data_IF_078130808151
#
_entry.id   IF_078130808151
#
_cell.length_a   1.000
_cell.length_b   1.000
_cell.length_c   1.000
_cell.angle_alpha   90.00
_cell.angle_beta   90.00
_cell.angle_gamma   90.00
#
_symmetry.space_group_name_H-M   'P 1'
#
loop_
_entity.id
_entity.type
_entity.pdbx_description
1 polymer ?
#
# COMPACT_ATOMS: atom_id res chain seq x y z
N UNK A 1 -2.29 -25.60 -9.05
CA UNK A 1 -1.28 -25.01 -8.25
C UNK A 1 -2.37 -23.78 -7.27
N UNK A 2 -2.44 -23.65 -6.21
CA UNK A 2 -3.49 -22.47 -6.62
C UNK A 2 -3.56 -20.59 -6.58
N UNK A 3 -3.57 -20.01 -7.48
CA UNK A 3 -3.27 -18.78 -7.62
C UNK A 3 -3.03 -17.58 -6.83
N UNK A 4 -3.25 -17.79 -5.50
CA UNK A 4 -2.94 -17.12 -4.46
C UNK A 4 -1.53 -17.35 -4.03
N UNK A 5 -1.68 -18.75 -3.87
CA UNK A 5 -0.15 -19.34 -3.20
C UNK A 5 1.25 -18.19 -4.55
N UNK A 6 0.56 -18.52 -5.61
CA UNK A 6 1.49 -18.43 -6.71
C UNK A 6 2.08 -16.93 -6.89
N UNK A 7 1.13 -15.96 -6.67
CA UNK A 7 1.07 -14.28 -6.17
C UNK A 7 2.01 -14.27 -4.96
N UNK A 8 1.77 -14.79 -3.88
CA UNK A 8 2.16 -14.61 -2.69
C UNK A 8 4.24 -15.14 -2.93
N UNK A 9 4.37 -16.22 -3.64
CA UNK A 9 5.64 -16.39 -3.58
C UNK A 9 6.27 -15.71 -4.87
N UNK A 10 5.39 -14.97 -5.98
CA UNK A 10 5.98 -14.26 -6.77
C UNK A 10 6.50 -13.10 -6.22
N UNK A 11 5.55 -12.43 -5.27
CA UNK A 11 5.78 -11.23 -4.66
C UNK A 11 7.02 -10.97 -3.61
N UNK A 12 7.30 -12.37 -3.16
CA UNK A 12 8.66 -12.73 -2.32
C UNK A 12 9.48 -12.36 -2.69
N UNK A 13 9.42 -12.90 -3.95
CA UNK A 13 11.32 -13.41 -5.03
C UNK A 13 11.11 -12.34 -5.56
N UNK A 14 9.98 -11.11 -6.16
CA UNK A 14 10.63 -9.19 -6.74
C UNK A 14 10.95 -8.57 -5.42
N UNK A 15 10.13 -9.02 -4.05
CA UNK A 15 10.70 -8.00 -2.74
C UNK A 15 12.43 -8.75 -2.52
N UNK A 16 12.52 -10.01 -2.83
CA UNK A 16 14.02 -10.64 -2.96
C UNK A 16 14.85 -9.49 -3.47
N UNK A 17 14.67 -9.77 -5.20
CA UNK A 17 15.70 -9.00 -6.14
C UNK A 17 15.59 -7.40 -5.58
N UNK A 18 14.25 -6.58 -5.14
CA UNK A 18 14.74 -5.35 -5.23
C UNK A 18 15.54 -5.19 -4.01
N UNK A 19 15.15 -5.77 -2.67
CA UNK A 19 16.38 -5.97 -1.62
C UNK A 19 17.76 -5.80 -1.93
N UNK A 20 18.28 -6.94 -2.90
CA UNK A 20 19.50 -6.63 -3.69
C UNK A 20 19.78 -5.22 -4.10
N UNK A 21 18.91 -4.27 -4.53
CA UNK A 21 19.19 -3.13 -5.29
C UNK A 21 20.04 -2.08 -3.87
N UNK A 22 20.93 -1.44 -4.05
CA UNK A 22 22.01 -0.94 -3.19
C UNK A 22 21.33 0.24 -2.47
N UNK A 23 20.70 1.39 -3.35
CA UNK A 23 19.85 2.11 -2.84
C UNK A 23 18.80 1.47 -1.60
N UNK A 24 18.31 0.58 -1.46
CA UNK A 24 17.12 -0.09 -0.69
C UNK A 24 17.80 -0.34 0.33
N UNK A 25 19.01 -0.78 1.04
CA UNK A 25 19.36 -1.02 2.13
C UNK A 25 20.43 0.33 2.30
N UNK A 26 20.34 1.59 1.41
CA UNK A 26 20.62 2.83 2.50
C UNK A 26 19.82 3.73 2.96
N UNK A 27 18.43 3.34 2.11
CA UNK A 27 17.16 4.23 2.81
C UNK A 27 16.63 3.53 3.88
N UNK A 28 16.40 2.02 3.56
CA UNK A 28 15.77 1.24 4.46
C UNK A 28 16.54 1.46 5.64
N UNK A 29 18.40 1.37 6.16
CA UNK A 29 18.32 1.44 7.29
C UNK A 29 18.05 2.94 8.38
N UNK A 30 17.63 3.74 7.72
CA UNK A 30 17.49 4.89 8.04
C UNK A 30 15.32 4.97 8.82
N UNK A 31 15.13 3.72 8.26
CA UNK A 31 13.62 3.13 8.63
C UNK A 31 13.60 2.83 10.41
N UNK A 32 12.30 3.26 10.91
CA UNK A 32 12.59 2.95 12.22
C UNK A 32 12.35 1.83 13.00
N UNK A 33 12.27 0.87 12.32
CA UNK A 33 12.31 -0.24 12.24
C UNK A 33 13.77 -1.28 12.48
N UNK A 34 14.48 -0.70 11.27
CA UNK A 34 15.89 -1.31 11.13
C UNK A 34 17.05 0.03 11.47
N UNK A 35 16.64 0.72 12.50
CA UNK A 35 17.63 1.57 12.40
C UNK A 35 17.65 1.59 14.18
N UNK A 36 19.39 1.51 14.50
CA UNK A 36 19.31 1.28 16.04
C UNK A 36 18.62 2.16 17.27
N UNK A 37 18.55 1.30 18.20
CA UNK A 37 18.01 2.24 19.27
C UNK A 37 18.31 3.81 19.63
N UNK A 38 19.57 3.90 19.75
CA UNK A 38 19.90 5.34 19.85
C UNK A 38 20.05 5.96 18.76
N UNK A 39 19.64 5.43 17.26
CA UNK A 39 19.53 6.57 16.47
C UNK A 39 17.74 7.28 16.17
N UNK A 40 16.74 6.08 16.93
CA UNK A 40 15.17 6.09 16.68
C UNK A 40 14.86 7.07 17.79
N UNK A 41 15.51 7.53 18.89
CA UNK A 41 15.25 8.52 19.59
C UNK A 41 14.65 9.41 19.86
N UNK A 42 13.50 10.03 20.51
CA UNK A 42 13.26 11.34 20.34
C UNK A 42 14.60 12.24 20.87
N UNK A 43 14.51 13.62 19.54
CA UNK A 43 15.53 14.65 19.81
C UNK A 43 16.60 14.36 19.39
N UNK A 44 16.61 12.97 18.44
CA UNK A 44 17.92 13.04 17.96
C UNK A 44 17.68 13.63 16.40
N UNK A 45 19.08 13.78 15.99
CA UNK A 45 19.50 14.55 15.17
C UNK A 45 19.67 13.70 13.56
N UNK A 46 19.04 12.50 13.66
CA UNK A 46 18.81 11.25 12.65
C UNK A 46 17.66 11.19 11.67
N UNK A 47 17.47 10.51 10.48
CA UNK A 47 16.33 10.75 10.01
C UNK A 47 15.14 9.63 10.59
N UNK A 48 15.62 8.31 11.29
CA UNK A 48 15.01 7.14 11.96
C UNK A 48 14.14 8.11 12.80
N UNK A 49 14.98 8.93 13.76
CA UNK A 49 13.96 9.81 14.89
C UNK A 49 12.69 10.88 14.48
N UNK A 50 13.30 11.26 13.30
CA UNK A 50 12.26 11.99 12.69
C UNK A 50 10.88 10.87 11.76
N UNK A 51 10.99 9.41 11.65
CA UNK A 51 10.63 8.52 10.81
C UNK A 51 9.68 8.23 12.12
N UNK A 52 10.14 7.81 13.18
CA UNK A 52 9.88 7.59 14.48
C UNK A 52 8.32 8.83 15.35
N UNK A 53 8.72 9.95 15.14
CA UNK A 53 7.96 11.01 15.56
C UNK A 53 6.79 10.97 14.70
N UNK A 54 6.93 10.64 13.26
CA UNK A 54 5.87 11.02 12.27
C UNK A 54 5.21 9.58 12.51
N UNK A 55 5.40 8.23 12.49
CA UNK A 55 4.62 7.37 13.30
C UNK A 55 3.87 7.49 14.38
N UNK A 56 4.59 8.02 15.08
CA UNK A 56 3.42 8.48 16.30
C UNK A 56 2.83 9.17 16.77
N UNK A 57 2.54 10.51 15.54
CA UNK A 57 1.58 11.31 15.14
C UNK A 57 0.62 10.90 14.04
N UNK A 58 0.92 10.17 12.70
CA UNK A 58 0.32 9.96 11.94
C UNK A 58 0.63 8.01 11.42
N UNK A 59 0.48 7.29 12.29
CA UNK A 59 0.60 5.63 11.86
C UNK A 59 -0.01 5.67 10.34
N UNK A 60 -1.38 5.80 10.58
CA UNK A 60 -1.88 5.11 8.95
C UNK A 60 -1.50 6.08 7.66
N UNK A 61 -0.78 7.05 7.98
CA UNK A 61 -0.01 7.94 6.66
C UNK A 61 1.23 6.79 6.25
N UNK A 62 2.11 6.64 7.15
CA UNK A 62 3.52 5.93 7.65
C UNK A 62 3.41 4.48 6.71
N UNK A 63 2.49 4.05 6.91
CA UNK A 63 2.22 2.42 6.84
C UNK A 63 2.96 2.00 5.36
N UNK A 64 3.17 2.86 4.43
CA UNK A 64 3.66 2.56 3.17
C UNK A 64 5.09 2.73 3.11
N UNK A 65 5.94 1.62 3.25
CA UNK A 65 7.32 2.40 3.51
C UNK A 65 8.11 3.00 1.95
N UNK A 66 7.64 2.38 1.13
CA UNK A 66 7.49 2.66 -0.21
C UNK A 66 6.97 4.00 -1.07
N UNK A 67 6.53 4.73 -0.10
CA UNK A 67 5.31 6.03 -0.68
C UNK A 67 6.00 7.03 -0.08
N UNK A 68 7.04 7.06 1.07
CA UNK A 68 7.39 7.82 2.29
C UNK A 68 7.96 9.21 1.44
N UNK A 69 8.43 9.29 0.03
CA UNK A 69 8.89 10.39 -0.59
C UNK A 69 7.98 11.23 -0.79
N UNK A 70 6.94 11.14 -1.28
CA UNK A 70 5.47 11.29 -0.98
C UNK A 70 4.75 12.38 0.41
N UNK A 71 4.58 11.43 0.90
CA UNK A 71 4.03 11.63 2.24
C UNK A 71 5.07 12.37 3.32
N UNK A 72 6.29 12.48 3.80
CA UNK A 72 6.91 12.58 4.89
C UNK A 72 7.08 13.66 4.10
N UNK A 73 7.43 14.66 3.23
CA UNK A 73 7.30 16.05 3.30
C UNK A 73 6.10 17.03 3.10
N UNK A 74 4.73 15.93 3.06
CA UNK A 74 3.90 16.81 3.58
C UNK A 74 3.61 16.57 5.15
N UNK A 75 3.81 15.96 5.43
CA UNK A 75 3.85 15.71 7.29
C UNK A 75 4.62 16.46 7.86
N UNK A 76 6.07 16.48 7.11
CA UNK A 76 7.16 17.19 7.62
C UNK A 76 6.59 18.64 8.08
N UNK A 77 6.04 19.34 6.82
CA UNK A 77 5.88 20.42 7.35
C UNK A 77 4.66 21.11 8.30
N UNK A 78 3.77 20.02 8.36
CA UNK A 78 3.15 20.17 9.33
C UNK A 78 3.63 19.83 10.73
N UNK A 79 4.64 19.19 10.99
CA UNK A 79 4.96 18.42 12.02
C UNK A 79 6.02 19.53 12.76
N UNK A 80 6.60 20.60 12.06
CA UNK A 80 8.06 21.79 12.24
C UNK A 80 6.91 22.72 13.11
N UNK A 81 5.62 22.93 12.74
CA UNK A 81 4.91 23.74 13.72
C UNK A 81 4.42 23.38 15.24
N UNK A 82 5.27 22.03 15.59
CA UNK A 82 4.97 21.24 17.07
C UNK A 82 6.08 20.79 17.87
N UNK A 83 6.57 20.16 16.30
CA UNK A 83 7.63 19.47 17.24
C UNK A 83 9.41 20.09 17.36
N UNK A 84 10.25 19.51 17.68
CA UNK A 84 11.63 20.21 18.15
C UNK A 84 12.44 19.34 17.28
N UNK A 85 12.30 18.62 15.90
CA UNK A 85 12.85 17.64 15.60
C UNK A 85 14.09 18.39 15.06
N UNK A 86 15.20 17.56 15.17
CA UNK A 86 16.74 18.35 15.31
C UNK A 86 17.42 17.63 13.56
N UNK A 87 16.70 17.03 13.00
CA UNK A 87 17.09 16.41 11.53
C UNK A 87 17.28 17.34 10.89
N UNK A 88 18.64 17.55 10.02
CA UNK A 88 18.98 18.33 9.21
C UNK A 88 17.83 18.87 7.74
N UNK A 89 17.69 19.89 7.33
CA UNK A 89 16.81 19.71 5.86
C UNK A 89 18.26 19.55 4.94
N UNK A 90 18.99 19.33 5.22
CA UNK A 90 20.31 18.53 3.94
C UNK A 90 20.53 17.25 4.43
N UNK A 91 20.48 16.54 5.28
CA UNK A 91 20.02 15.38 5.65
C UNK A 91 19.35 14.54 5.35
N UNK A 92 17.85 15.23 5.60
CA UNK A 92 16.79 14.89 5.48
C UNK A 92 16.34 14.50 4.13
N UNK A 93 17.20 15.94 2.55
CA UNK A 93 16.64 15.57 1.58
C UNK A 93 17.64 15.10 0.63
N UNK A 94 18.93 14.60 1.52
CA UNK A 94 19.71 13.15 0.75
C UNK A 94 19.14 11.94 0.80
N UNK A 95 18.60 11.50 1.70
CA UNK A 95 17.80 10.49 2.45
C UNK A 95 16.09 10.23 1.54
N UNK A 96 15.31 11.57 1.36
CA UNK A 96 14.67 11.79 0.32
C UNK A 96 14.45 11.66 -1.48
N UNK A 97 15.82 11.97 -1.66
CA UNK A 97 15.96 12.23 -2.62
C UNK A 97 16.27 10.40 -3.26
N UNK A 98 17.10 9.49 -2.26
CA UNK A 98 17.01 8.47 -2.55
C UNK A 98 15.81 7.71 -2.97
N UNK A 99 14.94 7.74 -1.59
CA UNK A 99 13.68 7.85 -1.56
C UNK A 99 12.69 7.87 -2.80
N UNK A 100 12.62 9.25 -3.36
CA UNK A 100 12.20 9.70 -4.54
C UNK A 100 12.48 8.32 -5.80
N UNK A 101 13.93 8.18 -6.20
CA UNK A 101 14.26 7.07 -7.38
C UNK A 101 13.43 5.78 -6.69
N UNK A 102 13.21 5.34 -5.38
CA UNK A 102 12.14 4.31 -5.57
C UNK A 102 11.21 4.46 -5.34
N UNK A 103 9.99 5.04 -4.63
CA UNK A 103 9.13 5.48 -5.26
C UNK A 103 8.58 5.83 -6.38
N UNK A 104 9.58 6.30 -7.24
CA UNK A 104 9.38 6.27 -8.90
C UNK A 104 9.24 5.02 -9.63
N UNK A 105 10.14 4.51 -8.91
CA UNK A 105 10.52 3.05 -9.96
C UNK A 105 9.41 1.99 -9.35
N UNK A 106 9.23 2.34 -8.26
CA UNK A 106 7.70 1.28 -7.69
C UNK A 106 6.21 1.63 -8.56
N UNK A 107 6.44 3.45 -8.56
CA UNK A 107 4.90 3.44 -9.48
C UNK A 107 4.83 3.15 -10.62
N UNK A 108 6.11 2.89 -11.52
CA UNK A 108 6.21 2.47 -12.44
C UNK A 108 5.84 1.18 -13.06
N UNK A 109 6.11 0.03 -11.74
CA UNK A 109 5.69 -0.84 -12.07
C UNK A 109 4.58 -1.02 -11.49
N UNK A 110 3.77 -0.78 -10.84
CA UNK A 110 2.73 -0.37 -10.31
C UNK A 110 1.48 -0.19 -11.31
N UNK A 111 2.22 0.86 -12.47
CA UNK A 111 1.57 1.26 -13.21
C UNK A 111 1.57 0.36 -14.24
N UNK A 112 2.25 -0.43 -14.61
CA UNK A 112 2.74 -1.29 -15.74
C UNK A 112 2.09 -2.33 -15.43
N UNK A 113 1.98 -3.27 -13.98
CA UNK A 113 0.57 -3.80 -13.56
C UNK A 113 -1.00 -3.86 -13.87
N UNK A 114 -0.85 -2.34 -13.76
CA UNK A 114 -2.08 -1.46 -13.74
C UNK A 114 -2.55 -1.73 -15.15
N UNK A 115 -1.91 -1.71 -16.09
CA UNK A 115 -1.97 -1.65 -17.41
C UNK A 115 -2.46 -3.08 -18.20
N UNK A 116 -2.94 -3.82 -17.49
CA UNK A 116 -3.00 -4.74 -18.23
C UNK A 116 -4.33 -5.43 -17.60
N UNK A 117 -4.55 -4.72 -16.68
CA UNK A 117 -6.46 -4.31 -16.50
C UNK A 117 -6.64 -4.56 -17.76
N UNK A 118 -7.99 -4.94 -17.83
CA UNK A 118 -9.20 -5.44 -18.73
C UNK A 118 -9.55 -3.60 -18.86
N UNK A 119 -9.48 -3.10 -20.11
CA UNK A 119 -10.16 -1.95 -20.30
C UNK A 119 -9.08 -0.56 -20.39
N UNK A 120 -7.98 -1.40 -19.61
CA UNK A 120 -6.76 -0.03 -19.90
C UNK A 120 -6.49 0.46 -21.35
N UNK A 121 -6.26 1.28 -21.79
CA UNK A 121 -6.12 2.72 -20.52
C UNK A 121 -7.20 3.36 -20.29
N UNK A 122 -8.25 2.98 -20.54
CA UNK A 122 -10.35 3.74 -20.54
C UNK A 122 -11.17 3.15 -19.61
N UNK A 123 -10.85 2.55 -18.84
CA UNK A 123 -11.67 1.96 -17.45
C UNK A 123 -12.59 2.67 -17.09
N UNK A 124 -13.47 2.49 -17.34
CA UNK A 124 -14.67 3.17 -17.26
C UNK A 124 -15.31 2.99 -15.39
N UNK A 125 -14.38 2.71 -14.84
CA UNK A 125 -14.93 2.58 -13.10
C UNK A 125 -14.69 4.17 -12.72
N UNK A 126 -16.79 4.73 -12.12
CA UNK A 126 -16.81 5.87 -11.25
C UNK A 126 -15.22 5.78 -10.24
N UNK A 127 -14.81 5.13 -9.54
CA UNK A 127 -13.24 5.42 -8.79
C UNK A 127 -12.47 5.94 -9.36
N UNK A 128 -12.56 6.00 -11.07
CA UNK A 128 -11.27 6.77 -12.06
C UNK A 128 -11.68 8.55 -11.87
N UNK A 129 -12.74 8.47 -11.52
CA UNK A 129 -13.24 9.86 -11.70
C UNK A 129 -12.01 11.03 -11.35
N UNK A 130 -12.31 12.10 -11.66
CA UNK A 130 -10.94 13.18 -11.37
C UNK A 130 -11.26 13.75 -10.43
N UNK A 131 -10.28 13.56 -9.50
CA UNK A 131 -10.60 14.29 -7.51
C UNK A 131 -11.15 12.68 -6.85
N UNK A 132 -11.09 11.75 -6.83
CA UNK A 132 -11.35 10.55 -6.58
C UNK A 132 -10.17 10.31 -5.84
N UNK A 133 -10.62 8.95 -4.64
CA UNK A 133 -9.26 8.75 -4.07
C UNK A 133 -7.90 8.46 -5.11
N UNK A 134 -8.16 7.54 -6.10
CA UNK A 134 -7.35 7.40 -7.01
C UNK A 134 -6.87 7.86 -8.49
N UNK A 135 -7.34 9.44 -8.28
CA UNK A 135 -7.00 10.39 -8.73
C UNK A 135 -6.41 11.72 -8.34
N UNK A 136 -7.08 12.23 -6.97
CA UNK A 136 -6.73 12.90 -6.65
C UNK A 136 -4.91 13.51 -6.28
N UNK A 137 -4.69 14.67 -6.82
CA UNK A 137 -3.14 15.15 -6.10
C UNK A 137 -3.13 15.86 -4.75
N UNK A 138 -4.21 15.73 -3.73
CA UNK A 138 -3.84 16.41 -2.70
C UNK A 138 -3.33 14.54 -1.80
N UNK A 139 -3.69 14.88 -0.87
CA UNK A 139 -2.49 13.78 0.09
C UNK A 139 -4.31 12.27 -0.09
N UNK A 140 -3.71 11.47 -0.14
CA UNK A 140 -3.95 10.02 0.05
C UNK A 140 -2.88 9.06 0.18
N UNK A 141 -3.36 7.78 0.79
CA UNK A 141 -2.10 6.95 1.46
C UNK A 141 -1.87 6.08 0.17
N UNK A 142 -2.38 6.17 -0.65
CA UNK A 142 -2.37 4.95 -1.99
C UNK A 142 -1.94 5.82 -3.14
N UNK A 143 -0.88 4.99 -4.18
CA UNK A 143 -0.46 5.32 -5.20
C UNK A 143 -1.62 5.95 -6.38
N UNK A 144 -1.94 6.85 -6.08
CA UNK A 144 -2.79 7.08 -7.80
C UNK A 144 -2.62 6.77 -8.85
N UNK A 145 -3.27 6.70 -9.81
CA UNK A 145 -3.63 6.64 -11.42
C UNK A 145 -3.52 8.26 -12.16
N UNK A 146 -1.92 8.22 -12.19
CA UNK A 146 -1.94 9.54 -12.87
C UNK A 146 -2.11 9.45 -14.20
N UNK A 147 -2.95 10.96 -14.60
CA UNK A 147 -3.39 10.47 -16.40
C UNK A 147 -2.11 10.53 -16.79
N UNK A 148 -0.69 10.75 -16.91
CA UNK A 148 0.35 10.62 -17.29
C UNK A 148 0.94 8.85 -17.78
N UNK A 149 0.39 8.43 -16.91
CA UNK A 149 1.17 6.66 -16.58
C UNK A 149 -0.34 6.12 -18.47
N UNK A 150 -1.51 6.77 -18.29
CA UNK A 150 -1.95 6.25 -19.54
C UNK A 150 -1.72 6.50 -20.91
N UNK A 151 -0.66 7.72 -20.93
CA UNK A 151 -0.39 7.87 -21.98
C UNK A 151 0.83 7.45 -22.58
N UNK A 152 1.63 6.67 -21.45
CA UNK A 152 3.03 5.93 -21.86
C UNK A 152 2.91 4.64 -22.62
N UNK A 153 1.25 3.97 -23.09
CA UNK A 153 1.63 2.63 -23.53
C UNK A 153 2.17 1.58 -22.88
N UNK A 154 2.12 1.56 -21.54
CA UNK A 154 2.87 0.49 -20.53
C UNK A 154 2.23 -1.01 -20.99
N UNK A 155 0.82 -0.82 -21.71
CA UNK A 155 -0.29 -2.53 -22.09
C UNK A 155 0.91 -3.08 -23.20
N UNK A 156 1.37 -2.13 -24.14
CA UNK A 156 1.83 -2.94 -24.95
C UNK A 156 3.92 -3.50 -24.53
N UNK A 157 4.38 -3.10 -23.78
CA UNK A 157 5.74 -2.65 -23.16
C UNK A 157 5.46 -4.64 -22.53
N UNK A 158 6.68 -5.63 -22.55
CA UNK A 158 7.19 -6.75 -21.65
C UNK A 158 7.68 -6.83 -20.41
N UNK A 159 8.07 -5.28 -20.47
CA UNK A 159 8.20 -5.06 -18.59
C UNK A 159 8.12 -3.73 -18.13
N UNK A 160 8.42 -3.89 -17.05
CA UNK A 160 8.27 -1.99 -16.40
C UNK A 160 9.40 -1.45 -17.35
N UNK A 161 8.99 -0.12 -17.97
CA UNK A 161 10.33 0.53 -18.20
C UNK A 161 11.47 1.11 -17.83
N UNK A 162 12.26 1.59 -17.96
CA UNK A 162 13.35 2.02 -17.25
C UNK A 162 13.92 1.79 -15.99
N UNK A 163 12.44 0.88 -14.60
CA UNK A 163 13.09 1.00 -13.91
C UNK A 163 14.39 0.12 -13.19
N UNK A 164 15.41 -0.28 -13.80
CA UNK A 164 16.87 -0.73 -13.61
C UNK A 164 18.06 0.26 -13.86
N UNK A 165 17.09 1.60 -14.84
CA UNK A 165 17.79 2.98 -14.47
C UNK A 165 17.59 3.56 -13.31
N UNK A 166 16.26 3.96 -13.27
CA UNK A 166 15.52 4.39 -12.46
C UNK A 166 16.46 4.51 -10.86
N UNK A 167 16.44 3.13 -10.68
CA UNK A 167 17.25 2.77 -9.25
C UNK A 167 18.88 2.28 -9.47
N UNK A 168 19.27 2.51 -10.56
CA UNK A 168 20.61 2.57 -10.96
C UNK A 168 21.45 0.94 -11.02
N UNK A 169 20.15 -0.46 -11.50
CA UNK A 169 20.59 -0.86 -10.54
C UNK A 169 20.95 -2.25 -12.09
N UNK A 170 21.39 -1.33 -13.14
CA UNK A 170 21.74 -2.50 -14.65
C UNK A 170 22.37 -3.55 -14.67
N UNK A 171 22.88 -4.02 -13.33
CA UNK A 171 23.90 -5.55 -13.19
C UNK A 171 22.50 -6.35 -13.13
N UNK A 172 21.61 -6.16 -12.48
CA UNK A 172 20.16 -6.96 -12.08
C UNK A 172 18.99 -6.88 -12.58
N UNK A 173 19.27 -5.89 -13.83
CA UNK A 173 17.90 -5.68 -14.88
C UNK A 173 16.90 -6.82 -15.59
N UNK A 174 17.66 -7.72 -15.59
CA UNK A 174 16.96 -8.79 -16.22
C UNK A 174 16.05 -9.62 -15.08
N UNK A 175 16.68 -9.70 -13.69
CA UNK A 175 15.87 -10.06 -12.63
C UNK A 175 14.82 -9.12 -12.19
N UNK A 176 14.76 -8.29 -12.35
CA UNK A 176 13.98 -7.23 -12.11
C UNK A 176 12.54 -7.17 -13.05
N UNK A 177 13.42 -7.19 -14.33
CA UNK A 177 12.33 -7.40 -15.50
C UNK A 177 11.59 -8.99 -15.09
N UNK A 178 12.25 -9.85 -14.91
CA UNK A 178 11.43 -11.09 -14.68
C UNK A 178 10.63 -11.56 -13.87
N UNK A 179 11.15 -11.20 -12.46
CA UNK A 179 10.18 -11.04 -11.19
C UNK A 179 9.20 -9.98 -11.61
N UNK A 180 9.18 -9.20 -12.04
CA UNK A 180 7.91 -8.19 -11.99
C UNK A 180 6.98 -9.08 -13.18
N UNK A 181 7.66 -9.66 -14.32
CA UNK A 181 6.38 -10.55 -14.94
C UNK A 181 5.67 -11.97 -14.32
N UNK A 182 6.76 -12.24 -13.41
CA UNK A 182 6.29 -13.34 -12.65
C UNK A 182 4.67 -12.68 -11.90
N UNK A 183 4.85 -11.75 -10.99
CA UNK A 183 3.98 -11.42 -10.21
C UNK A 183 2.85 -11.15 -11.04
N UNK A 184 2.79 -9.71 -12.43
CA UNK A 184 2.25 -9.99 -13.36
C UNK A 184 0.95 -10.96 -13.56
N UNK A 185 1.66 -11.90 -13.97
CA UNK A 185 1.03 -13.09 -14.25
C UNK A 185 0.26 -14.08 -13.21
N UNK A 186 0.43 -13.80 -12.18
CA UNK A 186 0.12 -14.56 -11.14
C UNK A 186 -0.68 -13.40 -10.65
N UNK A 187 -1.06 -12.75 -11.10
CA UNK A 187 -2.17 -11.20 -10.63
C UNK A 187 -3.27 -11.48 -11.95
N UNK A 188 -3.04 -12.22 -12.95
CA UNK A 188 -4.11 -12.00 -13.86
C UNK A 188 -4.69 -13.83 -13.71
N UNK A 189 -4.21 -14.37 -12.95
CA UNK A 189 -4.53 -16.10 -12.66
C UNK A 189 -5.44 -15.96 -11.30
N UNK A 190 -5.40 -14.74 -10.64
CA UNK A 190 -6.44 -14.54 -9.35
C UNK A 190 -7.79 -14.25 -9.73
N UNK A 191 -8.96 -14.78 -8.83
CA UNK A 191 -10.08 -14.38 -8.70
C UNK A 191 -10.97 -12.89 -9.10
N UNK A 192 -9.90 -12.01 -8.23
CA UNK A 192 -10.35 -10.51 -8.31
C UNK A 192 -10.14 -10.14 -10.00
N UNK A 193 -9.07 -10.72 -10.65
CA UNK A 193 -8.35 -10.04 -12.18
C UNK A 193 -9.39 -10.63 -13.05
N UNK A 194 -10.08 -11.78 -12.46
CA UNK A 194 -10.56 -12.65 -13.44
C UNK A 194 -12.08 -12.60 -13.69
N UNK A 195 -12.68 -12.35 -12.41
CA UNK A 195 -13.89 -11.73 -11.91
C UNK A 195 -13.82 -9.77 -12.92
N UNK A 196 -12.59 -9.43 -12.75
CA UNK A 196 -13.25 -7.85 -13.14
C UNK A 196 -13.34 -8.23 -14.86
N UNK A 197 -12.00 -8.58 -15.47
CA UNK A 197 -12.33 -9.23 -16.43
C UNK A 197 -13.39 -9.74 -17.03
N UNK A 198 -13.56 -10.75 -16.44
CA UNK A 198 -15.20 -11.20 -16.97
C UNK A 198 -16.21 -10.20 -17.02
N UNK A 199 -16.75 -9.17 -15.72
CA UNK A 199 -17.25 -7.92 -15.93
C UNK A 199 -17.09 -7.34 -16.54
N UNK A 200 -15.95 -7.03 -17.46
CA UNK A 200 -15.54 -5.79 -18.34
C UNK A 200 -16.23 -6.48 -19.58
N UNK A 201 -16.43 -7.50 -20.14
CA UNK A 201 -16.73 -8.21 -21.10
C UNK A 201 -18.22 -8.31 -21.59
N UNK A 202 -18.54 -8.29 -20.01
CA UNK A 202 -20.59 -8.58 -20.15
C UNK A 202 -20.94 -7.17 -20.07
N UNK A 203 -20.21 -5.75 -19.87
CA UNK A 203 -20.72 -4.88 -20.36
C UNK A 203 -21.48 -4.44 -21.45
N UNK A 204 -23.27 -3.92 -21.25
CA UNK A 204 -23.91 -3.61 -22.12
C UNK A 204 -23.44 -1.93 -22.00
N UNK A 205 -23.90 -1.74 -23.80
CA UNK A 205 -24.05 -0.19 -23.75
C UNK A 205 -24.77 0.90 -22.51
N UNK A 206 -25.75 -0.03 -22.01
CA UNK A 206 -26.71 0.68 -20.85
C UNK A 206 -25.49 0.79 -19.74
N UNK A 207 -25.43 -0.31 -19.64
CA UNK A 207 -24.18 -0.36 -18.73
C UNK A 207 -22.55 0.95 -18.79
N UNK A 208 -22.58 0.73 -19.75
CA UNK A 208 -21.46 1.96 -20.21
C UNK A 208 -21.79 3.29 -20.05
N UNK A 209 -22.58 3.58 -20.24
CA UNK A 209 -23.82 4.48 -19.98
C UNK A 209 -23.72 5.14 -18.95
N UNK A 210 -24.29 4.71 -17.70
CA UNK A 210 -24.54 4.55 -16.62
C UNK A 210 -23.18 4.30 -15.83
N UNK A 211 -22.27 4.09 -16.13
CA UNK A 211 -20.65 4.45 -15.72
C UNK A 211 -20.10 5.53 -16.01
N UNK A 212 -20.28 5.83 -17.28
CA UNK A 212 -20.10 7.38 -17.58
C UNK A 212 -20.75 8.39 -16.89
N UNK A 213 -21.94 8.43 -17.14
CA UNK A 213 -22.67 9.42 -15.98
C UNK A 213 -22.49 9.33 -14.55
N UNK A 214 -22.19 8.41 -13.57
CA UNK A 214 -21.70 8.05 -12.69
C UNK A 214 -20.50 8.80 -12.37
N UNK A 215 -19.55 8.53 -13.20
CA UNK A 215 -18.17 9.35 -13.13
C UNK A 215 -17.91 10.38 -13.76
N UNK A 216 -19.02 11.33 -14.87
CA UNK A 216 -18.90 12.42 -14.64
C UNK A 216 -19.46 13.55 -13.21
N UNK A 217 -20.57 12.56 -13.02
CA UNK A 217 -21.20 13.50 -12.22
C UNK A 217 -20.38 13.41 -10.52
N UNK A 218 -19.43 12.21 -10.28
CA UNK A 218 -18.83 12.45 -9.44
C UNK A 218 -17.64 13.02 -9.40
N UNK A 219 -17.21 13.19 -11.00
CA UNK A 219 -16.28 14.63 -10.94
C UNK A 219 -16.74 15.80 -10.30
N UNK A 220 -18.11 16.18 -10.40
CA UNK A 220 -18.18 17.66 -10.15
C UNK A 220 -18.48 17.41 -9.06
N UNK A 221 -18.74 16.59 -8.37
CA UNK A 221 -18.35 16.29 -6.66
C UNK A 221 -17.56 16.40 -6.27
N UNK A 222 -16.46 16.09 -7.14
CA UNK A 222 -14.99 16.10 -6.05
C UNK A 222 -14.23 17.11 -7.24
N UNK A 223 -14.95 18.33 -7.77
CA UNK A 223 -14.02 19.54 -7.55
C UNK A 223 -13.44 20.23 -6.82
N UNK A 224 -12.54 21.10 -6.58
CA UNK A 224 -12.06 21.58 -5.62
C UNK A 224 -13.18 22.57 -5.16
N UNK A 225 -13.80 22.93 -5.55
CA UNK A 225 -14.89 24.06 -4.85
C UNK A 225 -16.16 23.58 -4.49
N UNK A 226 -16.50 22.72 -4.84
CA UNK A 226 -17.22 21.34 -4.06
C UNK A 226 -16.99 20.75 -2.64
N UNK A 227 -15.60 20.62 -2.60
CA UNK A 227 -14.59 19.38 -1.89
C UNK A 227 -14.39 20.65 -0.47
N UNK A 228 -13.96 22.18 -1.26
CA UNK A 228 -13.97 23.02 -0.30
C UNK A 228 -14.89 23.50 0.59
N UNK A 229 -16.22 23.41 -0.29
CA UNK A 229 -17.47 23.92 0.27
C UNK A 229 -18.21 22.79 1.64
N UNK A 230 -17.94 21.67 1.31
CA UNK A 230 -18.47 20.66 1.91
C UNK A 230 -17.21 20.02 3.35
N UNK A 231 -16.24 20.42 3.13
CA UNK A 231 -14.90 19.72 4.05
C UNK A 231 -14.44 20.83 4.94
N UNK A 232 -13.72 20.31 6.11
CA UNK A 232 -12.16 21.45 7.10
C UNK A 232 -11.18 21.61 5.41
N UNK A 233 -10.61 22.85 5.49
CA UNK A 233 -9.14 22.91 5.02
C UNK A 233 -8.34 21.52 5.43
N UNK A 234 -8.72 20.56 6.45
CA UNK A 234 -7.84 19.50 6.90
C UNK A 234 -7.67 18.50 5.71
N UNK A 235 -6.38 18.24 5.20
CA UNK A 235 -6.07 17.16 4.66
C UNK A 235 -6.73 16.03 4.03
N UNK A 236 -6.85 15.35 5.84
CA UNK A 236 -6.97 13.75 6.07
C UNK A 236 -9.35 13.82 5.88
N UNK A 237 -9.56 14.35 6.11
CA UNK A 237 -10.77 15.30 6.23
C UNK A 237 -11.62 15.28 4.94
N UNK A 238 -11.13 15.99 3.87
CA UNK A 238 -10.96 16.01 2.10
C UNK A 238 -10.75 14.93 1.78
N UNK A 239 -9.59 13.62 2.49
CA UNK A 239 -9.21 12.17 2.17
C UNK A 239 -10.85 11.39 1.94
N UNK A 240 -11.27 11.72 3.60
CA UNK A 240 -12.19 10.73 4.27
C UNK A 240 -13.82 11.12 3.33
N UNK A 241 -13.88 12.64 2.81
CA UNK A 241 -15.34 13.15 1.99
C UNK A 241 -15.03 12.54 0.42
N UNK A 242 -13.59 12.10 -0.16
CA UNK A 242 -13.56 11.77 -1.18
C UNK A 242 -13.71 10.11 -1.31
N UNK A 243 -13.29 10.03 -0.49
CA UNK A 243 -13.67 8.21 -0.50
C UNK A 243 -14.80 7.66 -0.02
N UNK A 244 -15.85 8.87 0.83
CA UNK A 244 -17.53 8.39 1.51
C UNK A 244 -17.86 8.63 -0.13
N UNK A 245 -17.98 9.99 -0.78
CA UNK A 245 -18.64 9.93 -2.14
C UNK A 245 -18.05 9.28 -2.86
N UNK A 246 -17.47 8.80 -3.42
CA UNK A 246 -16.91 7.63 -4.50
C UNK A 246 -17.69 6.22 -4.22
N UNK A 247 -17.15 5.39 -2.78
CA UNK A 247 -18.16 5.02 -2.16
C UNK A 247 -19.77 4.97 -2.24
N UNK A 248 -20.60 6.04 -2.19
CA UNK A 248 -21.56 6.41 -2.84
C UNK A 248 -22.08 6.46 -4.18
N UNK A 249 -21.35 7.23 -4.82
CA UNK A 249 -21.42 7.24 -6.57
C UNK A 249 -21.50 5.15 -7.17
N UNK A 250 -20.65 4.78 -6.21
CA UNK A 250 -20.86 2.86 -6.40
C UNK A 250 -21.97 2.42 -6.11
N UNK A 251 -22.18 2.85 -5.03
CA UNK A 251 -23.46 2.25 -3.86
C UNK A 251 -24.79 2.52 -5.02
N UNK A 252 -24.75 3.68 -5.86
CA UNK A 252 -26.43 3.87 -6.58
C UNK A 252 -26.63 2.94 -7.96
N UNK A 253 -24.71 2.59 -8.47
CA UNK A 253 -25.40 1.59 -9.29
C UNK A 253 -26.08 0.46 -9.04
N UNK A 254 -26.42 0.18 -10.37
CA UNK A 254 -27.13 -1.64 -10.19
C UNK A 254 -27.04 -1.94 -11.50
N UNK A 255 -27.04 -3.56 -11.65
CA UNK A 255 -26.94 -4.38 -12.60
C UNK A 255 -25.56 -4.48 -12.85
N UNK A 256 -25.10 -4.56 -14.16
CA UNK A 256 -23.78 -5.06 -15.09
C UNK A 256 -22.98 -3.92 -14.39
N UNK A 257 -23.06 -2.39 -14.52
CA UNK A 257 -22.44 -1.12 -13.92
C UNK A 257 -21.69 -1.41 -12.76
N UNK A 258 -22.63 -1.94 -11.82
CA UNK A 258 -22.64 -2.24 -10.33
C UNK A 258 -21.37 -3.42 -9.87
N UNK A 259 -21.68 -4.65 -10.75
CA UNK A 259 -20.90 -5.89 -10.36
C UNK A 259 -19.42 -5.56 -11.01
N UNK A 260 -19.40 -4.46 -12.55
CA UNK A 260 -18.36 -3.97 -12.85
C UNK A 260 -17.17 -2.75 -12.06
N UNK A 261 -17.75 -2.56 -10.94
CA UNK A 261 -17.25 -1.03 -10.87
C UNK A 261 -16.63 -1.80 -9.12
N UNK A 262 -17.55 -2.96 -8.34
CA UNK A 262 -17.31 -3.74 -7.43
C UNK A 262 -15.94 -4.72 -7.83
N UNK A 263 -15.99 -5.10 -9.13
CA UNK A 263 -14.91 -5.95 -9.34
C UNK A 263 -13.65 -5.04 -9.48
N UNK A 264 -13.59 -3.76 -10.47
CA UNK A 264 -13.07 -3.08 -10.05
C UNK A 264 -12.09 -3.02 -8.99
N UNK A 265 -13.03 -2.92 -8.18
CA UNK A 265 -12.13 -2.32 -6.59
C UNK A 265 -11.67 -3.57 -6.12
N UNK A 266 -12.16 -4.80 -6.58
CA UNK A 266 -11.02 -5.76 -5.54
C UNK A 266 -9.91 -6.21 -6.58
N UNK A 267 -9.85 -6.13 -7.91
CA UNK A 267 -8.66 -6.11 -8.00
C UNK A 267 -8.11 -4.85 -8.14
N UNK A 268 -8.23 -3.40 -8.36
CA UNK A 268 -7.49 -2.56 -7.77
C UNK A 268 -6.61 -2.82 -6.53
N UNK A 269 -7.84 -3.55 -5.79
CA UNK A 269 -7.54 -3.57 -3.87
C UNK A 269 -6.43 -4.88 -3.70
N UNK A 270 -6.57 -5.52 -4.47
CA UNK A 270 -5.65 -7.02 -4.41
C UNK A 270 -4.17 -6.37 -4.71
N UNK A 271 -3.83 -5.49 -6.11
CA UNK A 271 -3.08 -4.57 -6.66
C UNK A 271 -2.33 -4.21 -5.59
N UNK A 272 -2.76 -3.36 -5.12
CA UNK A 272 -2.70 -2.22 -3.51
C UNK A 272 -1.79 -3.29 -2.79
N UNK A 273 -2.60 -4.32 -2.08
CA UNK A 273 -2.54 -5.33 -1.50
C UNK A 273 -0.67 -6.15 -1.38
N UNK A 274 -0.88 -6.49 -2.78
CA UNK A 274 0.62 -6.92 -3.24
C UNK A 274 1.78 -6.06 -3.18
N UNK A 275 1.51 -5.00 -4.06
CA UNK A 275 2.70 -3.68 -4.09
C UNK A 275 2.84 -3.07 -3.23
N UNK A 276 1.50 -2.86 -2.56
CA UNK A 276 2.35 -1.22 -1.68
C UNK A 276 2.23 -1.50 0.13
N UNK A 277 1.79 -2.69 0.21
CA UNK A 277 1.71 -3.62 1.24
C UNK A 277 2.72 -3.88 1.37
N UNK A 278 2.70 -5.82 0.95
CA UNK A 278 3.28 -6.61 1.17
C UNK A 278 4.82 -6.89 0.30
N UNK A 279 4.99 -6.48 -1.00
CA UNK A 279 5.96 -6.11 -1.35
C UNK A 279 6.76 -4.79 -0.92
N UNK A 280 6.08 -3.66 -0.34
CA UNK A 280 6.74 -2.64 0.13
C UNK A 280 7.63 -2.98 1.65
N UNK A 281 6.53 -3.58 2.60
CA UNK A 281 6.73 -4.29 3.74
C UNK A 281 8.46 -5.25 3.49
N UNK A 282 7.97 -6.15 2.69
CA UNK A 282 9.27 -7.06 2.04
C UNK A 282 10.79 -6.81 1.71
N UNK A 283 10.51 -5.54 0.87
CA UNK A 283 11.50 -4.75 0.53
C UNK A 283 12.51 -4.11 1.23
N UNK A 284 11.29 -3.35 2.43
CA UNK A 284 12.08 -2.22 3.17
C UNK A 284 12.41 -3.22 4.33
N UNK A 285 12.10 -3.85 5.17
CA UNK A 285 12.08 -4.49 6.58
C UNK A 285 12.21 -5.89 6.13
N UNK A 286 12.56 -7.01 5.23
CA UNK A 286 12.56 -8.36 5.07
C UNK A 286 11.61 -9.07 4.87
N UNK A 287 11.94 -10.39 5.58
CA UNK A 287 10.84 -11.62 6.18
C UNK A 287 9.99 -11.09 7.32
N UNK A 288 8.78 -11.36 7.62
CA UNK A 288 7.91 -11.11 8.56
C UNK A 288 8.62 -11.91 10.02
N UNK A 289 8.97 -10.66 11.14
CA UNK A 289 9.17 -11.43 12.86
C UNK A 289 8.27 -12.13 12.81
N UNK A 290 8.73 -12.77 13.83
CA UNK A 290 7.64 -13.83 14.45
C UNK A 290 7.47 -13.02 16.09
N UNK A 291 6.40 -12.88 16.32
CA UNK A 291 5.82 -12.21 16.97
C UNK A 291 5.22 -13.10 18.18
N UNK A 292 5.07 -13.28 19.62
CA UNK A 292 4.67 -14.39 20.49
C UNK A 292 3.77 -13.57 21.03
N UNK A 293 2.64 -13.69 20.61
CA UNK A 293 1.42 -13.88 21.31
C UNK A 293 0.27 -14.61 21.92
N UNK A 294 -0.71 -13.95 22.51
CA UNK A 294 -1.69 -14.87 22.95
C UNK A 294 -2.93 -14.12 22.97
N UNK A 295 -4.03 -15.28 23.12
CA UNK A 295 -5.26 -14.72 23.14
C UNK A 295 -6.15 -14.51 22.01
N UNK A 296 -5.68 -15.41 20.74
CA UNK A 296 -6.10 -15.49 19.75
C UNK A 296 -7.57 -15.45 19.34
N UNK A 297 -8.28 -14.18 18.63
CA UNK A 297 -9.92 -14.72 18.53
C UNK A 297 -10.01 -14.47 16.68
N UNK A 298 -10.27 -14.99 16.33
CA UNK A 298 -10.97 -15.23 14.80
C UNK A 298 -12.20 -14.65 15.14
N UNK A 299 -12.21 -13.46 14.16
CA UNK A 299 -13.08 -12.49 14.12
C UNK A 299 -14.28 -12.85 12.58
N UNK A 300 -15.64 -12.84 13.00
CA UNK A 300 -16.16 -12.88 11.64
C UNK A 300 -16.15 -14.33 10.83
N UNK A 301 -16.70 -15.59 11.30
CA UNK A 301 -17.11 -16.68 10.53
C UNK A 301 -16.30 -17.56 9.42
N UNK A 302 -15.29 -16.70 9.17
CA UNK A 302 -14.39 -16.89 7.73
C UNK A 302 -12.74 -16.37 8.08
N UNK A 303 -12.00 -17.04 9.13
CA UNK A 303 -11.20 -17.11 9.04
C UNK A 303 -10.26 -15.80 8.71
N UNK A 304 -10.52 -14.75 8.36
CA UNK A 304 -9.30 -13.43 7.41
C UNK A 304 -9.24 -12.54 8.50
N UNK A 305 -10.00 -12.49 9.80
CA UNK A 305 -9.90 -11.58 10.66
C UNK A 305 -9.24 -11.86 11.89
N UNK A 306 -8.13 -11.36 12.29
CA UNK A 306 -7.91 -12.27 13.60
C UNK A 306 -7.59 -10.88 14.72
N UNK A 307 -7.69 -11.24 15.69
CA UNK A 307 -7.35 -10.43 17.18
C UNK A 307 -6.55 -10.86 17.85
N UNK A 308 -5.36 -10.67 18.57
CA UNK A 308 -4.30 -10.93 19.30
C UNK A 308 -3.60 -10.22 20.32
N UNK A 309 -3.37 -10.74 21.90
CA UNK A 309 -2.61 -9.88 21.98
C UNK A 309 -0.84 -10.12 22.19
N UNK A 310 -0.28 -8.73 22.45
CA UNK A 310 1.33 -9.13 22.99
C UNK A 310 1.70 -8.15 24.18
N UNK A 311 2.50 -9.03 24.95
CA UNK A 311 3.44 -8.74 25.46
C UNK A 311 4.63 -8.81 25.79
N UNK A 312 5.66 -8.27 26.10
CA UNK A 312 7.05 -7.89 26.41
C UNK A 312 7.81 -8.21 25.26
N UNK A 313 7.23 -7.81 23.87
CA UNK A 313 7.66 -7.24 22.64
C UNK A 313 7.89 -5.87 22.68
N UNK A 314 9.54 -5.05 21.87
CA UNK A 314 8.95 -4.36 21.17
C UNK A 314 7.44 -3.54 20.78
N UNK A 315 6.43 -3.30 21.67
CA UNK A 315 5.25 -3.42 21.44
C UNK A 315 4.86 -2.00 20.44
N UNK A 316 5.82 -0.96 20.43
CA UNK A 316 6.34 0.16 19.55
C UNK A 316 6.32 -0.01 18.07
N UNK A 317 7.10 -1.49 18.15
CA UNK A 317 7.62 -1.90 16.30
C UNK A 317 6.40 -2.91 15.28
N UNK A 318 5.00 -2.47 16.13
CA UNK A 318 3.78 -3.81 15.78
C UNK A 318 2.88 -2.54 15.47
N UNK A 319 3.02 -1.81 13.90
CA UNK A 319 2.28 -0.40 13.59
C UNK A 319 1.48 -1.55 12.78
N UNK A 320 0.30 -0.25 12.36
CA UNK A 320 -0.47 -0.11 10.83
C UNK A 320 0.33 -0.40 9.61
N UNK A 321 0.23 -1.62 9.17
CA UNK A 321 1.31 -1.66 7.93
C UNK A 321 2.13 -2.52 8.04
N UNK A 322 2.27 -2.84 9.24
CA UNK A 322 3.23 -3.94 9.14
C UNK A 322 3.10 -5.77 9.26
N UNK A 323 3.49 -6.39 8.57
CA UNK A 323 3.37 -7.77 8.10
C UNK A 323 4.27 -8.61 9.39
N UNK A 324 3.50 -9.71 10.26
CA UNK A 324 3.96 -10.32 11.16
C UNK A 324 3.64 -12.15 10.74
N UNK A 325 4.43 -12.29 11.66
CA UNK A 325 3.72 -14.07 11.84
C UNK A 325 3.86 -14.18 13.13
N UNK A 326 2.65 -15.02 13.42
CA UNK A 326 2.67 -15.27 15.00
C UNK A 326 3.26 -16.72 15.08
N UNK A 327 3.47 -17.14 16.43
CA UNK A 327 3.92 -18.24 16.93
C UNK A 327 2.87 -18.96 17.28
N UNK A 328 1.91 -19.38 16.57
CA UNK A 328 0.78 -19.81 17.34
C UNK A 328 0.13 -20.94 16.19
N UNK A 329 -0.02 -22.50 16.09
CA UNK A 329 -0.15 -23.67 15.04
C UNK A 329 -1.78 -23.21 14.50
N UNK A 330 -2.38 -22.33 15.04
CA UNK A 330 -3.88 -22.19 14.53
C UNK A 330 -3.46 -21.13 13.54
N UNK A 331 -2.09 -20.37 13.19
CA UNK A 331 -2.19 -19.11 12.27
C UNK A 331 -1.01 -19.01 11.64
N UNK A 332 -0.81 -20.32 11.17
CA UNK A 332 0.37 -20.43 10.09
C UNK A 332 0.69 -19.47 8.61
N UNK A 333 -0.08 -18.55 8.48
CA UNK A 333 -0.20 -17.58 7.90
C UNK A 333 0.56 -16.33 7.85
N UNK A 334 0.70 -15.44 7.36
CA UNK A 334 1.47 -14.27 7.53
C UNK A 334 0.27 -12.92 8.14
N UNK A 335 0.31 -11.73 8.99
CA UNK A 335 -0.70 -11.48 9.49
C UNK A 335 -0.18 -9.86 9.16
N UNK A 336 -1.41 -9.52 8.02
CA UNK A 336 -0.99 -7.40 8.08
C UNK A 336 -1.54 -7.19 8.88
N UNK A 337 -0.53 -6.13 9.70
CA UNK A 337 -1.71 -5.39 10.91
C UNK A 337 -2.63 -4.23 10.48
N UNK A 338 -3.52 -4.09 11.15
CA UNK A 338 -4.54 -3.19 10.35
C UNK A 338 -4.96 -2.02 11.37
N UNK A 339 -4.65 -2.80 12.93
CA UNK A 339 -4.82 -1.69 14.36
C UNK A 339 -4.00 -2.33 15.30
N UNK A 340 -3.26 -1.45 16.03
CA UNK A 340 -3.03 -1.60 17.36
C UNK A 340 -3.18 -0.54 18.59
N UNK A 341 -3.61 -1.41 19.31
CA UNK A 341 -4.18 -0.35 20.79
C UNK A 341 -3.05 -0.69 21.77
N UNK A 342 -2.40 0.17 22.27
CA UNK A 342 -1.28 0.13 23.01
C UNK A 342 -1.83 0.68 24.56
N UNK A 343 -1.55 -0.41 25.51
CA UNK A 343 -2.11 -0.22 27.32
C UNK A 343 -1.00 0.17 27.65
N UNK A 344 -0.95 0.82 28.73
CA UNK A 344 0.25 1.05 29.63
C UNK A 344 -0.32 0.72 31.30
N UNK A 345 -0.16 -0.62 31.46
CA UNK A 345 -0.46 -0.37 33.25
C UNK A 345 0.38 -0.95 34.06
N UNK A 346 0.06 -0.68 35.24
CA UNK A 346 1.14 -0.15 36.48
C UNK A 346 1.00 -1.45 36.59
N UNK A 347 0.53 -2.73 36.51
CA UNK A 347 0.69 -3.91 36.88
C UNK A 347 1.38 -4.75 36.16
N UNK A 348 0.53 -4.71 34.86
CA UNK A 348 0.55 -5.37 33.70
C UNK A 348 1.76 -5.10 32.58
N UNK A 349 2.40 -4.20 33.01
CA UNK A 349 3.48 -3.75 31.84
C UNK A 349 2.90 -2.74 30.55
N UNK A 350 3.30 -3.09 29.59
CA UNK A 350 3.43 -2.23 28.60
C UNK A 350 2.69 -3.54 27.18
N UNK A 351 1.24 -3.48 27.21
CA UNK A 351 0.51 -4.59 25.87
C UNK A 351 -0.08 -3.86 25.24
N UNK A 352 0.09 -5.04 23.55
CA UNK A 352 -0.99 -4.46 22.63
C UNK A 352 -2.14 -5.29 22.54
N UNK A 353 -3.33 -5.03 22.45
CA UNK A 353 -3.99 -5.84 21.04
C UNK A 353 -3.50 -5.22 19.93
N UNK A 354 -3.56 -6.03 19.22
CA UNK A 354 -3.09 -6.61 18.03
C UNK A 354 -4.37 -6.68 16.97
N UNK A 355 -5.13 -5.61 15.67
CA UNK A 355 -5.92 -6.11 15.47
C UNK A 355 -5.47 -6.86 13.47
N UNK A 356 -6.01 -7.42 12.85
CA UNK A 356 -4.76 -7.79 11.60
C UNK A 356 -5.54 -8.59 10.62
N UNK A 357 -5.38 -8.99 9.45
CA UNK A 357 -5.95 -9.65 8.67
C UNK A 357 -5.14 -10.86 8.17
N UNK A 358 -5.45 -12.22 8.06
CA UNK A 358 -4.93 -13.39 7.53
C UNK A 358 -4.31 -13.59 6.29
N UNK A 359 -3.07 -13.97 5.80
CA UNK A 359 -2.74 -13.70 4.33
C UNK A 359 -2.81 -14.88 4.00
N UNK A 360 -4.09 -15.55 3.87
CA UNK A 360 -3.89 -16.22 3.07
C UNK A 360 -3.00 -17.37 1.99
N UNK A 361 -2.58 -18.48 2.71
CA UNK A 361 -1.92 -19.05 1.80
C UNK A 361 0.04 -18.64 1.02
N UNK A 362 0.16 -17.61 2.26
CA UNK A 362 1.88 -17.16 2.86
C UNK A 362 2.33 -18.06 3.34
N UNK A 363 1.67 -18.83 4.04
CA UNK A 363 2.96 -19.76 4.81
C UNK A 363 2.88 -20.88 3.95
N UNK A 364 2.35 -21.48 2.89
CA UNK A 364 2.50 -22.16 1.56
C UNK A 364 3.85 -21.46 0.81
N UNK A 365 3.61 -20.06 0.72
CA UNK A 365 4.07 -19.73 -0.56
C UNK A 365 5.78 -19.23 0.51
N UNK A 366 5.43 -18.84 0.97
CA UNK A 366 6.80 -18.23 2.23
C UNK A 366 8.21 -19.26 2.76
N UNK A 367 7.44 -20.91 3.13
CA UNK A 367 8.33 -21.53 3.64
C UNK A 367 9.19 -22.25 2.88
N UNK A 368 10.37 -21.79 3.18
CA UNK A 368 11.75 -22.17 2.44
C UNK A 368 11.33 -23.78 1.39
N UNK A 369 12.35 -23.25 0.04
CA UNK A 369 12.21 -24.50 -0.74
C UNK A 369 14.21 -24.77 -0.10
#
# INVERSE_FOLDING_TARGET
>A
MDATVELWRSVREQAQVWAEIPIVAEVSSALPKNAPLADKQLGQKTVAALLQELVAGYSDAMRNPLLLASIVPLLYEDHKKHSSSKVSEQTLGVWLTKMTFLERAHRVTVAWFRAHLAGYPFILAPQLAKGSPFTTLEFTNQLIWSPEERKLGLQFMSCPPKVPSIVKAQKIAKQIDESARAVCRALQETKEWNTFTSTNDALTDIDKTNLKESRNELSRVLSSGEVDSNTTKLAIDRSRYRADSTRRAVARLSGGARNYAEAFIQANDLINLCTDEVFAQLVMYGEPEMVAASCIDFRGGGSKRIDFEVHDYPVFDIIPGNIVRVDDPLVDDAIRVLRTNISFGNVDGISAIVGGSVLTGTSHAWRST
#
